data_IF_680989046863
#
_entry.id   IF_680989046863
#
_cell.length_a   1.000
_cell.length_b   1.000
_cell.length_c   1.000
_cell.angle_alpha   90.00
_cell.angle_beta   90.00
_cell.angle_gamma   90.00
#
_symmetry.space_group_name_H-M   'P 1'
#
loop_
_entity.id
_entity.type
_entity.pdbx_description
1 polymer ?
#
# COMPACT_ATOMS: atom_id res chain seq x y z
N UNK A 1 20.07 -31.33 10.58
CA UNK A 1 18.58 -31.19 10.27
C UNK A 1 18.81 -29.48 11.34
N UNK A 2 18.24 -28.48 10.61
CA UNK A 2 18.16 -27.18 11.08
C UNK A 2 16.88 -27.21 11.82
N UNK A 3 17.01 -26.63 13.20
CA UNK A 3 16.04 -26.64 14.03
C UNK A 3 15.26 -25.34 13.83
N UNK A 4 14.36 -25.07 13.00
CA UNK A 4 14.05 -23.91 12.48
C UNK A 4 12.93 -23.49 14.11
N UNK A 5 13.30 -22.40 15.00
CA UNK A 5 12.79 -21.97 15.88
C UNK A 5 12.57 -21.04 15.98
N UNK A 6 13.01 -20.20 14.93
CA UNK A 6 12.64 -18.72 14.56
C UNK A 6 11.40 -17.91 14.05
N UNK A 7 10.62 -17.79 14.44
CA UNK A 7 8.97 -16.89 13.53
C UNK A 7 9.66 -16.04 12.79
N UNK A 8 9.32 -16.16 11.40
CA UNK A 8 9.76 -14.98 10.94
C UNK A 8 8.19 -13.79 10.45
N UNK A 9 8.04 -13.12 10.03
CA UNK A 9 6.97 -11.91 9.80
C UNK A 9 6.54 -12.40 8.07
N UNK A 10 5.36 -12.32 7.29
CA UNK A 10 5.24 -12.58 5.88
C UNK A 10 5.16 -11.19 5.83
N UNK A 11 4.87 -10.24 6.40
CA UNK A 11 4.70 -8.56 6.37
C UNK A 11 5.22 -7.76 7.53
N UNK A 12 5.05 -7.02 7.32
CA UNK A 12 5.71 -5.90 8.32
C UNK A 12 5.04 -4.47 8.29
N UNK A 13 4.03 -4.57 7.62
CA UNK A 13 2.51 -3.54 7.81
C UNK A 13 1.86 -3.92 8.80
N UNK A 14 1.05 -2.72 9.56
CA UNK A 14 0.43 -2.76 10.27
C UNK A 14 -1.41 -3.48 9.77
N UNK A 15 -1.40 -3.70 8.41
CA UNK A 15 -2.25 -3.99 7.75
C UNK A 15 -2.36 -5.22 7.32
N UNK A 16 -1.64 -5.95 7.32
CA UNK A 16 -1.79 -7.51 6.81
C UNK A 16 -2.13 -8.88 7.53
N UNK A 17 -3.81 -8.64 8.05
CA UNK A 17 -4.40 -9.36 9.27
C UNK A 17 -5.26 -10.71 8.40
N UNK A 18 -5.26 -11.71 8.76
CA UNK A 18 -6.47 -12.53 8.88
C UNK A 18 -5.60 -13.08 7.28
N UNK A 19 -4.81 -13.59 6.79
CA UNK A 19 -4.13 -13.91 5.77
C UNK A 19 -4.91 -15.17 5.29
N UNK A 20 -5.47 -15.18 3.98
CA UNK A 20 -5.51 -16.64 3.34
C UNK A 20 -4.78 -17.05 2.02
N UNK A 21 -4.59 -18.77 1.72
CA UNK A 21 -3.65 -18.79 1.21
C UNK A 21 -4.19 -20.22 0.26
N UNK A 22 -3.57 -20.40 -1.18
CA UNK A 22 -4.62 -21.03 -1.92
C UNK A 22 -3.06 -21.46 -2.59
N UNK A 23 -3.26 -23.01 -2.86
CA UNK A 23 -2.22 -23.65 -3.67
C UNK A 23 -2.87 -24.31 -4.82
N UNK A 24 -2.06 -25.18 -5.41
CA UNK A 24 -2.44 -26.51 -6.38
C UNK A 24 -3.19 -27.10 -5.41
N UNK A 25 -4.37 -27.74 -6.29
CA UNK A 25 -5.75 -28.65 -5.93
C UNK A 25 -4.64 -30.28 -6.03
N UNK A 26 -4.11 -30.20 -7.26
CA UNK A 26 -3.56 -31.49 -7.70
C UNK A 26 -2.33 -32.38 -7.04
N UNK A 27 -2.41 -32.65 -6.36
CA UNK A 27 -1.08 -33.41 -5.50
C UNK A 27 -0.18 -33.97 -6.35
N UNK A 28 -0.36 -34.49 -7.71
CA UNK A 28 0.73 -34.93 -8.79
C UNK A 28 1.57 -33.95 -9.52
N UNK A 29 0.61 -32.59 -9.69
CA UNK A 29 1.56 -31.79 -9.92
C UNK A 29 1.30 -30.40 -8.91
N UNK A 30 2.48 -30.70 -7.60
CA UNK A 30 2.33 -29.85 -6.86
C UNK A 30 2.61 -27.91 -7.46
N UNK A 31 1.84 -27.01 -6.81
CA UNK A 31 2.81 -25.63 -7.20
C UNK A 31 4.26 -25.63 -6.41
N UNK A 32 4.85 -25.36 -7.28
CA UNK A 32 6.35 -24.36 -6.40
C UNK A 32 5.79 -23.45 -5.80
N UNK A 33 4.63 -22.49 -5.59
CA UNK A 33 4.40 -21.77 -4.88
C UNK A 33 2.78 -21.29 -4.53
N UNK A 34 1.99 -20.62 -3.21
CA UNK A 34 1.24 -20.02 -2.97
C UNK A 34 0.76 -19.42 -3.16
N UNK A 35 -0.57 -19.13 -3.35
CA UNK A 35 -1.32 -17.33 -3.36
C UNK A 35 -1.74 -17.03 -2.19
N UNK A 36 -1.28 -15.55 -1.72
CA UNK A 36 -1.98 -15.17 -0.62
C UNK A 36 -2.75 -13.60 -0.56
N UNK A 37 -3.19 -13.46 -0.07
CA UNK A 37 -4.42 -12.05 0.04
C UNK A 37 -4.37 -12.23 2.10
N UNK A 38 -4.15 -10.76 2.20
CA UNK A 38 -4.55 -10.12 3.01
C UNK A 38 -5.96 -9.58 3.57
N UNK A 39 -6.39 -9.52 4.72
CA UNK A 39 -7.37 -8.25 5.11
C UNK A 39 -6.26 -6.84 5.48
N UNK A 40 -6.83 -5.99 4.78
CA UNK A 40 -6.33 -4.73 4.83
C UNK A 40 -7.19 -3.61 5.91
N UNK A 41 -6.62 -4.09 6.90
CA UNK A 41 -7.41 -3.46 8.30
C UNK A 41 -6.84 -3.85 9.37
N UNK A 42 -6.87 -3.29 10.19
CA UNK A 42 -6.09 -3.78 12.31
C UNK A 42 -7.38 -3.48 13.17
N UNK A 43 -7.78 -4.62 13.99
CA UNK A 43 -8.61 -4.95 14.67
C UNK A 43 -8.64 -3.74 15.90
N UNK A 44 -6.93 -2.78 16.06
CA UNK A 44 -6.81 -2.38 17.03
C UNK A 44 -7.55 -0.61 16.61
N UNK A 45 -7.65 0.04 15.10
CA UNK A 45 -8.72 0.55 14.87
C UNK A 45 -9.96 0.88 13.49
N UNK A 46 -9.93 -0.79 13.37
CA UNK A 46 -11.14 -1.06 12.56
C UNK A 46 -12.95 -0.80 13.31
N UNK A 47 -12.50 -1.04 14.62
CA UNK A 47 -13.80 -1.20 15.24
C UNK A 47 -14.57 0.49 15.74
N UNK A 48 -13.51 1.39 15.34
CA UNK A 48 -13.94 2.87 14.98
C UNK A 48 -15.00 2.76 13.96
N UNK A 49 -14.75 2.33 12.67
CA UNK A 49 -14.86 2.57 11.50
C UNK A 49 -13.52 3.17 10.81
N UNK A 50 -13.63 2.97 9.25
CA UNK A 50 -12.66 4.02 8.41
C UNK A 50 -12.91 5.20 8.29
N UNK A 51 -12.76 5.70 8.41
CA UNK A 51 -12.60 7.45 8.32
C UNK A 51 -11.81 8.04 6.40
N UNK A 52 -12.97 8.14 5.73
CA UNK A 52 -12.36 8.27 4.32
C UNK A 52 -11.77 9.70 4.51
N UNK A 53 -11.17 10.69 5.47
CA UNK A 53 -10.31 11.52 5.86
C UNK A 53 -10.53 11.81 7.65
N UNK A 54 -9.03 12.32 8.04
CA UNK A 54 -8.91 12.75 9.08
C UNK A 54 -9.69 14.27 9.27
N UNK A 55 -10.26 14.98 8.92
CA UNK A 55 -11.47 16.16 8.64
C UNK A 55 -12.91 15.78 7.96
N UNK A 56 -12.49 14.58 7.53
CA UNK A 56 -14.71 14.64 7.54
C UNK A 56 -15.32 13.49 8.03
N UNK A 57 -16.38 13.79 8.40
CA UNK A 57 -17.28 12.89 9.92
C UNK A 57 -17.79 11.18 9.18
N UNK A 58 -17.63 11.24 7.73
CA UNK A 58 -18.26 10.22 7.50
C UNK A 58 -17.23 9.18 7.61
N UNK A 59 -17.92 7.67 7.95
CA UNK A 59 -17.49 6.69 8.39
C UNK A 59 -17.45 5.62 7.04
N UNK A 60 -16.79 5.41 6.25
CA UNK A 60 -17.01 4.73 5.40
C UNK A 60 -17.51 3.17 5.46
N UNK A 61 -18.81 3.03 5.02
CA UNK A 61 -19.55 1.60 5.53
C UNK A 61 -18.90 0.34 5.03
N UNK A 62 -17.91 0.55 3.92
CA UNK A 62 -17.22 -0.28 3.66
C UNK A 62 -15.85 -0.48 4.84
N UNK A 63 -16.14 -1.57 5.48
CA UNK A 63 -15.34 -2.31 6.50
C UNK A 63 -14.01 -2.44 5.82
N UNK A 64 -13.56 -2.60 4.51
CA UNK A 64 -11.99 -2.97 4.64
C UNK A 64 -11.91 -3.50 2.68
N UNK A 65 -10.43 -3.83 2.22
CA UNK A 65 -10.17 -4.37 1.16
C UNK A 65 -9.48 -5.43 1.27
N UNK A 66 -9.22 -6.29 0.09
CA UNK A 66 -8.48 -7.03 0.31
C UNK A 66 -6.76 -6.58 -0.09
N UNK A 67 -5.52 -7.16 0.65
CA UNK A 67 -4.38 -6.59 -0.42
C UNK A 67 -4.15 -7.30 -1.78
N UNK A 68 -2.91 -7.00 -2.94
CA UNK A 68 -3.48 -7.48 -3.81
C UNK A 68 -2.86 -8.89 -3.71
N UNK A 69 -3.49 -9.77 -4.40
CA UNK A 69 -2.51 -11.35 -4.18
C UNK A 69 -0.93 -11.15 -4.05
N UNK A 70 -0.20 -11.98 -3.45
CA UNK A 70 1.20 -12.37 -3.98
C UNK A 70 1.23 -13.70 -4.03
N UNK A 71 2.08 -14.11 -4.93
CA UNK A 71 3.02 -15.39 -5.13
C UNK A 71 3.67 -15.36 -3.86
N UNK A 72 3.98 -16.74 -3.12
CA UNK A 72 4.65 -16.86 -2.32
C UNK A 72 5.63 -18.40 -2.40
N UNK A 73 6.96 -17.80 -2.75
CA UNK A 73 8.08 -19.13 -3.05
C UNK A 73 8.62 -19.36 -1.67
N UNK A 74 8.83 -20.85 -1.23
CA UNK A 74 9.68 -20.97 -0.63
C UNK A 74 11.10 -21.41 -0.91
N UNK A 75 11.76 -20.80 -0.45
CA UNK A 75 13.28 -20.48 -1.02
C UNK A 75 14.45 -21.60 -1.05
N UNK A 76 15.24 -21.90 -1.37
CA UNK A 76 16.83 -22.84 -0.62
C UNK A 76 17.45 -23.13 0.69
N UNK A 77 17.52 -21.86 1.05
CA UNK A 77 17.58 -20.97 1.92
C UNK A 77 16.53 -20.84 3.38
N UNK A 78 15.33 -21.41 3.21
CA UNK A 78 14.43 -21.53 3.99
C UNK A 78 13.63 -19.98 4.07
N UNK A 79 13.45 -19.08 2.99
CA UNK A 79 13.42 -17.62 3.17
C UNK A 79 11.90 -18.03 2.64
N UNK A 80 10.96 -17.31 2.78
CA UNK A 80 9.94 -17.05 1.79
C UNK A 80 10.18 -15.58 0.89
N UNK A 81 10.33 -15.68 -0.42
CA UNK A 81 9.85 -14.84 -1.37
C UNK A 81 8.51 -14.34 -1.72
N UNK A 82 8.09 -12.88 -1.58
CA UNK A 82 7.12 -12.77 -1.54
C UNK A 82 6.80 -11.57 -3.05
N UNK A 83 5.88 -11.87 -3.97
CA UNK A 83 5.71 -11.13 -4.72
C UNK A 83 4.53 -10.86 -5.73
N UNK A 84 4.35 -9.65 -5.86
CA UNK A 84 2.85 -9.06 -6.34
C UNK A 84 1.91 -9.53 -7.48
N UNK A 85 0.86 -10.26 -7.63
CA UNK A 85 0.37 -10.68 -9.13
C UNK A 85 0.13 -9.29 -9.45
N UNK A 86 0.60 -8.79 -10.88
CA UNK A 86 0.20 -7.73 -11.39
C UNK A 86 -0.73 -7.42 -12.48
N UNK A 87 -0.61 -8.33 -12.78
CA UNK A 87 -1.15 -9.01 -14.66
C UNK A 87 -2.54 -8.02 -15.60
N UNK A 88 -3.32 -8.02 -14.54
CA UNK A 88 -4.54 -7.21 -14.17
C UNK A 88 -4.35 -6.28 -14.47
N UNK A 89 -3.73 -5.53 -13.23
CA UNK A 89 -3.92 -3.67 -13.00
C UNK A 89 -3.28 -3.15 -14.69
N UNK A 90 -4.28 -1.55 -14.56
CA UNK A 90 -4.00 -1.08 -15.63
C UNK A 90 -2.69 -0.62 -15.68
N UNK A 91 -2.07 -0.87 -16.61
CA UNK A 91 -0.43 -0.29 -16.61
C UNK A 91 -0.18 1.23 -17.19
N UNK A 92 -0.71 2.22 -16.44
CA UNK A 92 -0.52 3.11 -16.90
C UNK A 92 0.87 3.51 -17.14
N UNK A 93 1.39 3.11 -18.38
CA UNK A 93 3.02 2.99 -18.71
C UNK A 93 3.86 3.91 -17.70
N UNK A 94 4.33 3.01 -16.79
CA UNK A 94 5.92 3.41 -16.27
C UNK A 94 6.11 4.75 -16.11
N UNK A 95 5.44 5.50 -15.24
CA UNK A 95 5.43 6.80 -14.57
C UNK A 95 6.66 7.18 -13.68
N UNK A 96 7.77 7.15 -14.41
CA UNK A 96 8.72 7.18 -13.66
C UNK A 96 8.52 8.90 -13.05
N UNK A 97 8.21 9.09 -12.09
CA UNK A 97 8.53 9.97 -11.25
C UNK A 97 9.66 10.48 -10.90
N UNK A 98 10.66 11.22 -11.63
CA UNK A 98 11.78 11.64 -11.37
C UNK A 98 11.23 12.94 -10.45
N UNK A 99 11.43 13.15 -9.39
CA UNK A 99 11.03 14.04 -7.88
C UNK A 99 12.15 14.45 -7.04
N UNK A 100 12.22 15.46 -7.38
CA UNK A 100 13.48 16.35 -6.37
C UNK A 100 12.92 16.23 -5.05
N UNK A 101 13.30 15.75 -3.46
CA UNK A 101 12.82 16.13 -2.25
C UNK A 101 13.06 18.00 -2.15
N UNK A 102 11.90 18.58 -1.37
CA UNK A 102 12.40 19.66 -1.29
C UNK A 102 13.19 20.36 -0.09
N UNK A 103 14.02 21.32 -0.72
CA UNK A 103 15.01 21.32 0.46
C UNK A 103 14.76 21.41 1.71
N UNK A 104 13.56 22.46 2.13
CA UNK A 104 12.77 22.43 3.11
C UNK A 104 11.74 21.41 3.21
N UNK A 105 11.42 21.56 4.53
CA UNK A 105 9.76 20.75 5.12
C UNK A 105 8.90 21.44 4.41
N UNK A 106 7.32 21.02 4.61
CA UNK A 106 6.49 21.63 4.37
C UNK A 106 6.15 22.30 5.59
N UNK A 107 5.19 23.56 5.41
CA UNK A 107 5.42 24.13 6.88
C UNK A 107 3.87 24.53 6.90
N UNK A 108 2.49 23.21 6.43
CA UNK A 108 1.46 23.75 6.48
C UNK A 108 0.95 22.87 7.47
N UNK A 109 -0.02 22.83 7.95
CA UNK A 109 -0.82 22.00 9.23
C UNK A 109 -0.89 20.25 9.17
N UNK A 110 -1.22 20.16 7.99
CA UNK A 110 -1.45 19.15 7.80
C UNK A 110 -0.46 17.83 6.90
N UNK A 111 0.92 19.18 6.83
CA UNK A 111 1.77 18.05 6.59
C UNK A 111 2.98 18.90 7.16
N UNK A 112 3.10 19.53 8.15
CA UNK A 112 4.01 20.18 8.80
C UNK A 112 5.33 18.60 8.77
N UNK A 113 6.56 19.17 8.65
CA UNK A 113 8.00 18.61 8.99
C UNK A 113 7.87 17.31 8.06
N UNK A 114 7.01 16.95 6.82
CA UNK A 114 7.38 16.50 5.75
C UNK A 114 7.60 16.60 4.47
N UNK A 115 8.61 16.69 4.09
CA UNK A 115 9.35 17.07 2.62
C UNK A 115 8.31 16.40 1.57
N UNK A 116 7.81 17.03 0.52
CA UNK A 116 6.83 16.76 -0.59
C UNK A 116 7.22 15.70 -1.91
N UNK A 117 7.36 14.76 -2.40
CA UNK A 117 7.85 14.63 -3.12
C UNK A 117 7.00 14.00 -4.52
N UNK A 118 5.51 13.80 -4.26
CA UNK A 118 4.93 13.37 -5.22
C UNK A 118 3.45 14.09 -4.77
N UNK A 119 2.29 14.47 -5.52
CA UNK A 119 1.24 14.62 -5.77
C UNK A 119 0.44 14.21 -7.11
N UNK A 120 -0.15 13.24 -7.04
CA UNK A 120 -0.83 12.65 -8.12
C UNK A 120 -2.49 12.59 -7.86
N UNK A 121 -2.92 13.35 -8.96
CA UNK A 121 -4.69 13.90 -9.04
C UNK A 121 -4.83 12.53 -9.99
N UNK A 122 -6.62 12.39 -9.67
CA UNK A 122 -6.95 11.66 -10.87
C UNK A 122 -6.39 10.31 -11.27
N UNK A 123 -5.96 9.81 -10.22
CA UNK A 123 -5.35 8.54 -10.69
C UNK A 123 -6.12 7.12 -10.34
N UNK A 124 -5.92 6.26 -11.55
CA UNK A 124 -7.00 5.09 -11.41
C UNK A 124 -7.07 4.32 -10.20
N UNK A 125 -7.74 3.43 -10.14
CA UNK A 125 -8.04 2.68 -8.33
C UNK A 125 -7.18 1.51 -8.38
N UNK A 126 -6.95 1.11 -10.03
CA UNK A 126 -5.61 -0.32 -10.36
C UNK A 126 -5.10 0.25 -11.04
N UNK A 127 -3.85 0.95 -10.23
CA UNK A 127 -2.64 1.22 -10.95
C UNK A 127 -1.13 0.80 -9.97
N UNK A 128 -0.16 0.65 -11.16
CA UNK A 128 1.38 -0.12 -10.49
C UNK A 128 1.94 1.53 -10.38
N UNK A 129 2.67 1.86 -9.90
CA UNK A 129 3.63 2.80 -9.67
C UNK A 129 5.11 2.15 -9.18
N UNK A 130 6.21 2.64 -10.46
CA UNK A 130 8.11 2.36 -9.16
C UNK A 130 8.40 3.61 -9.42
N UNK A 131 8.21 3.70 -8.32
CA UNK A 131 9.06 5.33 -7.33
C UNK A 131 10.28 4.72 -6.85
N UNK A 132 11.48 5.45 -7.78
CA UNK A 132 12.88 5.76 -7.81
C UNK A 132 13.21 6.96 -6.85
N UNK A 133 14.01 6.98 -5.84
CA UNK A 133 13.90 7.80 -4.69
C UNK A 133 15.36 8.09 -4.72
N UNK A 134 15.92 9.15 -5.03
CA UNK A 134 17.87 9.98 -5.00
C UNK A 134 17.12 11.25 -4.36
N UNK A 135 18.74 11.06 -3.61
CA UNK A 135 19.32 12.70 -3.10
C UNK A 135 19.75 13.70 -4.47
N UNK A 136 19.98 14.69 -4.10
CA UNK A 136 20.37 15.81 -4.62
C UNK A 136 22.15 15.54 -4.06
N UNK A 137 23.05 15.39 -5.29
CA UNK A 137 24.25 14.82 -5.59
C UNK A 137 24.73 13.67 -4.26
N UNK A 138 24.04 12.92 -4.21
CA UNK A 138 24.35 11.69 -3.49
C UNK A 138 24.55 12.09 -1.65
N UNK A 139 23.77 13.06 -1.25
CA UNK A 139 24.07 13.51 0.23
C UNK A 139 22.88 12.92 0.30
N UNK A 140 22.84 12.13 1.75
CA UNK A 140 21.73 11.81 2.64
C UNK A 140 20.42 12.72 2.73
N UNK A 141 19.52 12.25 2.80
CA UNK A 141 18.24 12.98 3.31
C UNK A 141 18.15 12.67 4.76
N UNK A 142 17.99 13.80 5.62
CA UNK A 142 17.19 13.24 7.04
C UNK A 142 15.63 14.00 7.26
N UNK A 143 14.85 12.91 7.28
CA UNK A 143 13.07 14.02 7.63
C UNK A 143 12.47 12.45 6.76
N UNK A 144 11.36 12.53 6.85
CA UNK A 144 10.07 11.96 6.55
C UNK A 144 9.29 12.52 4.86
N UNK A 145 9.07 11.79 4.01
CA UNK A 145 8.95 12.02 2.61
C UNK A 145 7.04 11.89 2.93
N UNK A 146 6.67 12.98 1.70
CA UNK A 146 5.23 12.59 1.41
C UNK A 146 5.11 12.22 0.24
N UNK A 147 3.85 11.25 -0.04
CA UNK A 147 3.84 10.97 -1.06
C UNK A 147 1.91 10.94 -1.11
N UNK A 148 1.52 11.62 -2.50
CA UNK A 148 -0.05 11.39 -2.30
C UNK A 148 -0.18 11.22 -3.43
N UNK A 149 -1.40 10.16 -3.21
CA UNK A 149 -2.36 9.76 -4.70
C UNK A 149 -3.60 9.58 -4.62
N UNK A 150 -4.08 10.84 -5.30
CA UNK A 150 -5.71 10.50 -4.78
C UNK A 150 -6.01 9.84 -6.59
N UNK A 151 -7.21 8.84 -5.84
CA UNK A 151 -7.50 8.07 -6.97
C UNK A 151 -8.82 9.00 -7.46
N UNK A 152 -9.60 9.17 -8.93
CA UNK A 152 -11.20 9.11 -9.18
C UNK A 152 -11.19 10.80 -9.00
N UNK A 153 -12.69 11.00 -8.92
CA UNK A 153 -12.77 12.40 -8.95
C UNK A 153 -13.00 13.23 -7.41
N UNK A 154 -12.36 12.25 -6.42
CA UNK A 154 -12.38 12.58 -4.99
C UNK A 154 -11.84 13.83 -4.86
N UNK A 155 -10.83 14.89 -5.73
CA UNK A 155 -10.42 16.16 -5.76
C UNK A 155 -10.87 17.28 -6.36
N UNK A 156 -11.97 16.80 -7.02
CA UNK A 156 -12.83 18.22 -7.93
C UNK A 156 -14.27 18.09 -7.77
N UNK A 157 -14.80 17.46 -6.63
CA UNK A 157 -15.69 17.83 -5.65
C UNK A 157 -16.08 18.93 -4.66
N UNK A 158 -16.78 20.44 -5.05
CA UNK A 158 -17.04 21.02 -3.72
C UNK A 158 -18.35 20.33 -3.42
N UNK A 159 -18.01 19.92 -1.64
CA UNK A 159 -18.41 18.74 -0.63
C UNK A 159 -19.82 19.00 -1.11
N UNK A 160 -20.70 18.13 -1.33
CA UNK A 160 -22.38 17.91 -1.73
C UNK A 160 -22.32 18.50 -0.44
N UNK A 161 -23.44 19.50 -0.40
CA UNK A 161 -24.24 19.92 0.96
C UNK A 161 -25.50 18.90 0.96
N UNK A 162 -25.39 17.67 1.71
CA UNK A 162 -26.33 17.10 2.35
C UNK A 162 -27.35 17.81 3.32
N UNK A 163 -28.78 17.65 2.66
CA UNK A 163 -29.51 18.20 2.80
C UNK A 163 -29.93 17.49 4.56
N UNK A 164 -29.75 18.50 5.79
CA UNK A 164 -30.38 17.88 6.57
C UNK A 164 -31.77 17.72 6.78
N UNK A 165 -32.62 16.29 6.66
CA UNK A 165 -33.56 16.07 7.10
C UNK A 165 -33.95 16.23 8.52
#
# INVERSE_FOLDING_TARGET
MANETGVQRLDLGSDYYGANFSGSVDSEKPSDSIISIGWVGNWSYTSSGVRASQTYPAISQRLGSYSLARKLVLNSDNTISATPITENLEEKSNVSLNRKVSETPLDNKDNYGYHNVIDLKNQPANSKYVLTFSTNNGKNYQGAIKLTFNQGKDFNEKRPKIPVF
#
